data_IF_999612079776
#
_entry.id   IF_999612079776
#
_cell.length_a   1.000
_cell.length_b   1.000
_cell.length_c   1.000
_cell.angle_alpha   90.00
_cell.angle_beta   90.00
_cell.angle_gamma   90.00
#
_symmetry.space_group_name_H-M   'P 1'
#
loop_
_entity.id
_entity.type
_entity.pdbx_description
1 polymer ?
#
# COMPACT_ATOMS: atom_id res chain seq x y z
N UNK A 1 -63.99 5.58 -39.21
CA UNK A 1 -63.44 6.09 -40.28
C UNK A 1 -61.89 6.91 -39.91
N UNK A 2 -60.86 6.19 -39.92
CA UNK A 2 -60.17 5.33 -40.41
C UNK A 2 -58.93 6.93 -40.62
N UNK A 3 -57.77 6.78 -40.43
CA UNK A 3 -56.47 6.91 -40.86
C UNK A 3 -56.15 7.74 -42.29
N UNK A 4 -55.12 9.23 -42.29
CA UNK A 4 -54.28 8.68 -43.30
C UNK A 4 -52.83 9.51 -42.47
N UNK A 5 -51.99 8.83 -42.34
CA UNK A 5 -50.93 8.87 -42.11
C UNK A 5 -50.03 9.76 -43.28
N UNK A 6 -48.97 10.73 -42.84
CA UNK A 6 -47.91 10.87 -43.86
C UNK A 6 -46.86 10.90 -42.96
N UNK A 7 -45.71 9.71 -43.38
CA UNK A 7 -44.19 9.46 -43.10
C UNK A 7 -42.92 10.63 -43.93
N UNK A 8 -42.23 11.34 -43.17
CA UNK A 8 -41.12 11.75 -44.22
C UNK A 8 -40.25 12.52 -42.48
N UNK A 9 -38.97 11.46 -42.19
CA UNK A 9 -38.01 11.02 -42.45
C UNK A 9 -36.82 11.50 -42.10
N UNK A 10 -36.01 11.56 -41.39
CA UNK A 10 -34.36 11.53 -41.03
C UNK A 10 -33.95 12.95 -41.11
N UNK A 11 -33.37 13.46 -40.00
CA UNK A 11 -31.67 13.21 -39.63
C UNK A 11 -31.95 12.75 -38.49
N UNK A 12 -31.12 11.34 -38.04
CA UNK A 12 -30.61 10.87 -36.97
C UNK A 12 -29.14 11.51 -36.63
N UNK A 13 -28.49 12.58 -35.42
CA UNK A 13 -27.52 12.57 -34.88
C UNK A 13 -27.36 12.30 -33.49
N UNK A 14 -26.48 11.44 -33.09
CA UNK A 14 -26.28 10.43 -32.04
C UNK A 14 -24.99 11.24 -32.10
N UNK A 15 -24.73 11.75 -30.60
CA UNK A 15 -23.57 12.31 -29.85
C UNK A 15 -23.89 11.70 -28.73
N UNK A 16 -23.92 10.37 -28.05
CA UNK A 16 -24.00 10.21 -27.17
C UNK A 16 -22.35 10.53 -26.06
N UNK A 17 -22.45 11.45 -25.40
CA UNK A 17 -21.73 11.49 -24.04
C UNK A 17 -22.52 11.38 -23.02
N UNK A 18 -22.70 9.96 -22.71
CA UNK A 18 -23.54 9.15 -21.16
C UNK A 18 -23.28 9.87 -20.16
N UNK A 19 -24.11 10.84 -19.53
CA UNK A 19 -25.34 10.45 -19.07
C UNK A 19 -25.18 9.47 -17.63
N UNK A 20 -25.46 10.16 -16.39
CA UNK A 20 -26.61 11.12 -16.31
C UNK A 20 -27.10 11.26 -14.86
N UNK A 21 -27.71 12.08 -14.29
CA UNK A 21 -28.32 11.85 -13.13
C UNK A 21 -28.86 10.56 -12.81
N UNK A 22 -28.48 10.30 -12.25
CA UNK A 22 -29.63 9.16 -11.03
C UNK A 22 -29.66 9.23 -9.46
N UNK A 23 -30.90 10.74 -9.48
CA UNK A 23 -31.49 10.87 -8.02
C UNK A 23 -31.83 9.27 -7.39
N UNK A 24 -31.34 9.50 -6.54
CA UNK A 24 -32.03 9.05 -5.18
C UNK A 24 -32.79 7.97 -4.90
N UNK A 25 -32.07 6.49 -4.38
CA UNK A 25 -33.08 6.31 -3.42
C UNK A 25 -33.15 4.59 -3.16
N UNK A 26 -32.80 4.28 -2.11
CA UNK A 26 -32.96 2.74 -1.52
C UNK A 26 -31.83 1.77 -1.61
N UNK A 27 -31.00 1.43 -0.64
CA UNK A 27 -30.96 0.35 -0.24
C UNK A 27 -30.27 0.47 1.26
N UNK A 28 -31.39 0.47 2.06
CA UNK A 28 -31.18 0.15 3.48
C UNK A 28 -30.98 -1.47 3.71
N UNK A 29 -30.20 -2.08 3.76
CA UNK A 29 -29.87 -3.19 3.92
C UNK A 29 -28.64 -3.11 5.20
N UNK A 30 -29.21 -2.52 6.67
CA UNK A 30 -28.02 -2.87 7.73
C UNK A 30 -27.67 -4.19 7.64
N UNK A 31 -26.87 -4.92 6.83
CA UNK A 31 -25.81 -6.00 7.09
C UNK A 31 -24.49 -5.73 8.28
N UNK A 32 -25.06 -5.45 9.38
CA UNK A 32 -23.48 -5.47 10.30
C UNK A 32 -22.43 -6.44 9.70
N UNK A 33 -21.67 -6.53 8.78
CA UNK A 33 -20.78 -7.72 9.11
C UNK A 33 -20.24 -7.12 9.70
N UNK A 34 -20.09 -8.53 10.87
CA UNK A 34 -19.40 -8.99 11.77
C UNK A 34 -18.25 -9.16 11.54
N UNK A 35 -17.16 -8.53 10.74
CA UNK A 35 -15.82 -8.94 10.63
C UNK A 35 -15.14 -9.35 11.46
N UNK A 36 -14.72 -10.99 11.53
CA UNK A 36 -13.94 -11.45 12.86
C UNK A 36 -12.64 -10.46 13.20
N UNK A 37 -12.77 -9.98 14.56
CA UNK A 37 -11.71 -9.76 15.46
C UNK A 37 -10.61 -9.81 15.16
N UNK A 38 -9.56 -9.67 14.29
CA UNK A 38 -8.63 -9.96 14.08
C UNK A 38 -7.94 -8.44 14.92
N UNK A 39 -6.95 -8.93 16.01
CA UNK A 39 -6.90 -7.66 16.84
C UNK A 39 -5.45 -7.23 16.74
N UNK A 40 -4.98 -6.18 15.93
CA UNK A 40 -3.88 -5.49 16.17
C UNK A 40 -3.84 -4.39 16.95
N UNK A 41 -2.72 -3.53 17.12
CA UNK A 41 -2.10 -2.39 17.69
C UNK A 41 -1.58 -1.34 16.77
N UNK A 42 -2.28 -0.38 16.82
CA UNK A 42 -1.39 1.32 16.27
C UNK A 42 -0.31 1.10 16.70
N UNK A 43 0.51 2.76 16.91
CA UNK A 43 1.66 2.64 16.61
C UNK A 43 1.48 3.40 18.42
N UNK A 44 0.68 3.70 18.86
CA UNK A 44 0.31 4.29 20.44
C UNK A 44 -0.33 3.25 21.00
N UNK A 45 -0.19 1.69 20.38
CA UNK A 45 -0.48 0.19 21.72
C UNK A 45 -2.01 0.39 21.42
N UNK A 46 -2.97 1.50 21.05
CA UNK A 46 -4.55 1.17 20.67
C UNK A 46 -4.60 -0.45 19.73
N UNK A 47 -5.68 -0.96 20.65
CA UNK A 47 -6.28 -2.38 19.44
C UNK A 47 -7.24 -1.12 18.49
N UNK A 48 -7.16 -2.11 16.99
CA UNK A 48 -7.27 -1.93 16.05
C UNK A 48 -7.98 -2.94 15.83
N UNK A 49 -9.70 -2.65 15.36
CA UNK A 49 -10.59 -4.04 15.01
C UNK A 49 -10.96 -3.19 13.59
N UNK A 50 -10.71 -4.38 12.83
CA UNK A 50 -11.07 -4.10 11.31
C UNK A 50 -10.27 -4.60 10.29
N UNK A 51 -11.12 -5.03 9.21
CA UNK A 51 -10.69 -5.91 8.17
C UNK A 51 -8.95 -5.25 7.53
N UNK A 52 -8.61 -4.33 8.03
CA UNK A 52 -7.02 -4.22 7.74
C UNK A 52 -6.29 -3.97 9.05
N UNK A 53 -5.52 -4.40 9.28
CA UNK A 53 -4.46 -4.41 10.79
C UNK A 53 -3.67 -3.23 9.97
N UNK A 54 -2.80 -2.90 11.31
CA UNK A 54 -1.39 -2.04 11.23
C UNK A 54 -0.24 -3.29 10.82
N UNK A 55 0.54 -2.45 9.32
CA UNK A 55 1.82 -3.26 9.30
C UNK A 55 2.69 -3.19 10.28
N UNK A 56 3.29 -4.58 11.34
CA UNK A 56 3.87 -4.98 11.99
C UNK A 56 5.31 -4.52 11.14
N UNK A 57 5.54 -2.82 11.88
CA UNK A 57 6.95 -2.35 11.41
C UNK A 57 7.76 -2.65 12.79
N UNK A 58 8.98 -3.47 12.66
CA UNK A 58 9.81 -3.92 13.71
C UNK A 58 11.06 -2.75 13.73
N UNK A 59 12.00 -2.81 14.66
CA UNK A 59 13.21 -1.83 14.43
C UNK A 59 14.49 -3.01 14.95
N UNK A 60 15.53 -2.79 14.30
CA UNK A 60 16.96 -3.72 14.17
C UNK A 60 17.71 -2.24 14.40
N UNK A 61 18.57 -2.11 15.80
CA UNK A 61 18.99 -1.02 16.21
C UNK A 61 18.34 0.42 16.17
N UNK A 62 19.20 1.21 15.90
CA UNK A 62 18.00 2.21 16.09
C UNK A 62 17.67 3.36 14.79
N UNK A 63 18.37 3.18 13.64
CA UNK A 63 18.38 3.85 12.87
C UNK A 63 17.14 2.77 11.76
N UNK A 64 17.64 1.44 11.51
CA UNK A 64 16.50 0.48 11.08
C UNK A 64 15.64 0.26 11.54
N UNK A 65 14.36 0.07 10.28
CA UNK A 65 12.83 -0.45 10.53
C UNK A 65 12.73 -1.69 9.73
N UNK A 66 12.00 -2.40 9.71
CA UNK A 66 11.51 -3.45 8.47
C UNK A 66 10.47 -4.04 9.07
N UNK A 67 9.19 -4.75 7.98
CA UNK A 67 8.55 -5.61 8.42
C UNK A 67 8.67 -7.04 8.50
N UNK A 68 7.56 -7.90 8.87
CA UNK A 68 7.18 -9.12 8.72
C UNK A 68 7.86 -9.52 7.39
N UNK A 69 7.19 -9.09 6.66
CA UNK A 69 6.83 -9.25 4.99
C UNK A 69 7.89 -8.86 4.38
N UNK A 70 9.03 -7.86 4.64
CA UNK A 70 10.21 -8.22 4.33
C UNK A 70 11.16 -9.61 4.49
N UNK A 71 11.20 -10.53 5.05
CA UNK A 71 11.71 -11.43 5.95
C UNK A 71 10.56 -12.44 4.41
N UNK A 72 9.48 -12.63 4.79
CA UNK A 72 8.62 -13.18 4.11
C UNK A 72 8.77 -12.99 2.33
N UNK A 73 8.89 -12.14 1.68
CA UNK A 73 9.02 -11.92 0.44
C UNK A 73 10.24 -12.10 0.17
N UNK A 74 11.69 -12.30 0.42
CA UNK A 74 12.68 -12.81 0.29
C UNK A 74 12.94 -14.10 0.65
N UNK A 75 11.74 -14.93 1.33
CA UNK A 75 12.00 -16.16 1.33
C UNK A 75 13.06 -16.51 1.70
N UNK A 76 13.42 -15.92 3.16
CA UNK A 76 14.60 -16.11 3.87
C UNK A 76 14.40 -17.49 4.96
N UNK A 77 15.40 -18.23 4.81
CA UNK A 77 15.87 -19.17 5.92
C UNK A 77 15.65 -18.52 7.07
N UNK A 78 15.76 -19.38 8.35
CA UNK A 78 16.15 -18.70 9.78
C UNK A 78 17.84 -18.54 9.84
N UNK A 79 18.54 -19.18 8.89
CA UNK A 79 20.18 -18.70 9.37
C UNK A 79 20.32 -17.45 8.34
N UNK A 80 19.57 -17.32 7.25
CA UNK A 80 19.58 -16.12 6.27
C UNK A 80 19.04 -15.05 7.16
N UNK A 81 18.07 -14.91 7.71
CA UNK A 81 17.48 -14.24 8.75
C UNK A 81 18.73 -13.69 9.80
N UNK A 82 19.19 -14.11 9.96
CA UNK A 82 20.25 -14.30 11.29
C UNK A 82 21.51 -13.08 10.70
N UNK A 83 21.99 -14.01 9.39
CA UNK A 83 23.01 -13.17 8.51
C UNK A 83 22.63 -11.81 8.43
N UNK A 84 21.28 -11.68 8.14
CA UNK A 84 20.57 -10.37 7.34
C UNK A 84 20.96 -9.53 8.66
N UNK A 85 19.96 -10.24 10.23
CA UNK A 85 20.13 -9.02 10.82
C UNK A 85 21.18 -8.54 11.54
N UNK A 86 22.43 -9.50 11.54
CA UNK A 86 24.13 -9.26 11.68
C UNK A 86 24.57 -8.02 10.71
N UNK A 87 23.88 -8.14 9.90
CA UNK A 87 24.56 -7.00 8.65
C UNK A 87 23.93 -5.67 9.03
N UNK A 88 22.63 -5.97 9.11
CA UNK A 88 21.72 -4.83 9.71
C UNK A 88 22.41 -4.26 11.16
N UNK A 89 22.36 -4.97 12.20
CA UNK A 89 23.09 -4.10 13.07
C UNK A 89 24.46 -3.71 12.99
N UNK A 90 25.56 -4.11 12.15
CA UNK A 90 26.62 -3.64 11.78
C UNK A 90 26.46 -2.09 10.96
N UNK A 91 25.32 -2.44 10.14
CA UNK A 91 24.94 -1.21 9.44
C UNK A 91 24.38 0.03 9.83
N UNK A 92 23.38 -0.58 10.94
CA UNK A 92 22.89 0.89 11.58
C UNK A 92 24.13 1.79 11.86
N UNK A 93 25.67 1.57 12.74
CA UNK A 93 26.62 2.44 13.09
C UNK A 93 26.88 3.13 12.11
N UNK A 94 26.46 2.88 10.94
CA UNK A 94 26.82 3.91 9.88
C UNK A 94 25.82 4.75 9.73
N UNK A 95 24.27 4.72 10.01
CA UNK A 95 23.74 5.57 9.65
C UNK A 95 23.18 6.69 10.40
N UNK A 96 22.77 7.97 10.11
CA UNK A 96 22.70 9.27 10.79
C UNK A 96 20.83 9.52 10.47
N UNK A 97 20.13 8.92 8.95
CA UNK A 97 18.96 8.73 9.34
C UNK A 97 18.00 7.61 9.11
N UNK A 98 16.78 7.23 9.61
CA UNK A 98 15.72 6.96 10.08
C UNK A 98 15.85 5.62 8.48
N UNK A 99 15.68 4.37 8.18
CA UNK A 99 15.59 4.05 7.00
C UNK A 99 14.75 2.70 6.96
N UNK A 100 13.76 2.35 6.33
CA UNK A 100 12.90 1.37 5.89
C UNK A 100 13.22 0.49 5.26
N UNK A 101 14.00 -0.98 5.35
CA UNK A 101 14.11 -2.02 4.35
C UNK A 101 13.35 -2.70 3.81
N UNK A 102 13.50 -2.87 2.63
CA UNK A 102 12.47 -3.45 1.53
C UNK A 102 12.27 -4.55 0.97
N UNK A 103 14.43 -4.78 0.98
CA UNK A 103 14.84 -6.27 0.27
C UNK A 103 16.12 -6.16 0.58
N UNK A 104 16.25 -7.79 0.37
CA UNK A 104 17.85 -7.96 0.51
C UNK A 104 18.35 -8.92 -0.47
N UNK A 105 19.71 -9.39 -0.71
CA UNK A 105 20.18 -9.98 -2.06
C UNK A 105 21.54 -10.16 -1.39
N UNK A 106 21.60 -11.43 -2.05
CA UNK A 106 22.93 -11.99 -2.04
C UNK A 106 24.60 -11.63 -3.47
N UNK A 107 25.32 -10.60 -3.16
CA UNK A 107 25.90 -10.44 -4.31
C UNK A 107 26.05 -11.55 -4.98
N UNK A 108 26.60 -11.48 -6.04
CA UNK A 108 27.58 -12.79 -7.60
C UNK A 108 28.97 -12.25 -6.48
N UNK A 109 29.57 -10.90 -6.53
CA UNK A 109 30.31 -11.12 -5.79
C UNK A 109 30.88 -11.71 -4.53
N UNK A 110 29.94 -11.82 -3.72
CA UNK A 110 29.83 -12.23 -2.05
C UNK A 110 29.49 -10.78 -1.47
N UNK A 111 28.83 -11.71 -0.10
CA UNK A 111 28.01 -10.37 0.58
C UNK A 111 26.87 -9.91 0.79
N UNK A 112 25.98 -9.61 1.43
CA UNK A 112 24.74 -9.48 1.82
C UNK A 112 24.84 -8.04 1.14
N UNK A 113 23.29 -7.75 0.12
CA UNK A 113 23.02 -6.13 0.04
C UNK A 113 21.14 -5.70 0.49
N UNK A 114 21.73 -4.87 0.46
CA UNK A 114 19.76 -4.47 1.18
C UNK A 114 19.18 -2.74 0.10
N UNK A 115 18.32 -3.23 0.18
CA UNK A 115 17.24 -2.01 -0.59
C UNK A 115 16.81 -1.33 0.51
N UNK A 116 16.43 -0.20 0.48
CA UNK A 116 15.69 0.68 1.83
C UNK A 116 15.38 2.27 1.38
N UNK A 117 14.33 2.34 1.83
CA UNK A 117 13.73 3.73 1.32
C UNK A 117 14.07 4.59 2.77
N UNK A 118 13.94 5.55 2.98
CA UNK A 118 13.80 6.76 4.11
C UNK A 118 12.60 6.69 4.89
N UNK A 119 12.77 6.50 6.41
CA UNK A 119 11.54 6.53 7.37
C UNK A 119 11.72 7.49 7.50
N UNK A 120 10.52 8.17 8.07
CA UNK A 120 10.44 9.44 8.63
C UNK A 120 9.07 9.23 9.21
N UNK A 121 9.27 9.80 10.59
CA UNK A 121 7.68 10.15 11.34
C UNK A 121 6.71 9.24 11.48
N UNK A 122 7.19 7.94 11.39
CA UNK A 122 6.77 6.95 11.03
C UNK A 122 6.10 6.26 9.66
N UNK A 123 6.43 7.31 8.49
CA UNK A 123 5.87 7.41 7.24
C UNK A 123 6.95 6.73 6.36
N UNK A 124 6.94 5.54 5.41
CA UNK A 124 7.95 5.11 4.40
C UNK A 124 7.98 6.65 3.45
N UNK A 125 8.87 6.46 2.73
CA UNK A 125 8.93 7.85 1.25
C UNK A 125 9.84 7.00 0.46
N UNK A 126 8.59 6.25 -0.54
CA UNK A 126 9.14 5.09 -1.78
C UNK A 126 10.11 6.51 -2.12
N UNK A 127 10.16 7.39 -2.43
CA UNK A 127 10.80 7.85 -3.62
C UNK A 127 12.63 8.62 -2.75
N UNK A 128 13.07 8.02 -1.61
CA UNK A 128 13.88 8.38 -1.16
C UNK A 128 14.78 6.88 -1.17
N UNK A 129 15.19 6.53 -1.87
CA UNK A 129 15.68 4.86 -2.07
C UNK A 129 17.27 4.83 -2.05
N UNK A 130 17.62 4.07 -1.04
CA UNK A 130 18.88 3.59 -0.70
C UNK A 130 19.62 2.22 -1.13
N UNK A 131 20.56 2.01 -1.57
CA UNK A 131 21.17 0.51 -1.76
C UNK A 131 22.04 0.63 -0.97
N UNK A 132 22.82 -0.96 -0.93
CA UNK A 132 24.17 -1.26 -0.49
C UNK A 132 25.42 -0.77 -1.58
N UNK A 133 26.42 0.28 -0.48
CA UNK A 133 27.41 0.23 -1.73
C UNK A 133 28.52 -0.52 -2.53
N UNK A 134 27.97 -0.67 -3.70
CA UNK A 134 28.78 -2.30 -3.89
C UNK A 134 30.31 -2.87 -4.32
N UNK A 135 30.71 -1.70 -3.63
CA UNK A 135 32.37 -1.75 -3.68
C UNK A 135 32.71 -1.06 -2.07
N UNK A 136 32.33 -0.74 -1.14
CA UNK A 136 32.38 -0.52 0.48
C UNK A 136 33.03 -1.89 0.76
N UNK A 137 34.29 -1.62 1.75
CA UNK A 137 34.67 -2.58 2.45
C UNK A 137 33.88 -2.55 3.81
N UNK A 138 33.05 -1.75 4.18
CA UNK A 138 32.31 -2.12 5.21
C UNK A 138 30.70 -1.74 4.98
N UNK A 139 29.58 -2.18 5.54
CA UNK A 139 28.41 -2.10 5.21
C UNK A 139 27.76 -0.71 5.09
N UNK A 140 27.72 -0.17 3.95
CA UNK A 140 26.89 1.12 3.86
C UNK A 140 26.04 1.53 2.70
N UNK A 141 25.43 2.32 3.50
CA UNK A 141 23.81 2.73 2.25
C UNK A 141 24.65 3.80 1.38
N UNK A 142 24.36 4.17 -0.28
CA UNK A 142 24.32 5.03 -1.25
C UNK A 142 23.11 5.30 -1.02
N UNK A 143 22.48 6.91 -1.65
CA UNK A 143 21.43 7.07 -2.08
C UNK A 143 21.25 7.36 -3.45
N UNK A 144 20.26 6.43 -3.85
CA UNK A 144 20.74 5.90 -5.58
C UNK A 144 19.85 6.82 -6.59
N UNK A 145 19.16 7.11 -6.13
CA UNK A 145 17.65 8.27 -7.01
C UNK A 145 18.32 9.86 -6.49
N UNK A 146 17.88 10.46 -7.88
CA UNK A 146 17.97 11.93 -7.71
C UNK A 146 17.26 12.84 -6.41
N UNK A 147 16.19 11.84 -5.84
CA UNK A 147 15.60 12.59 -4.77
C UNK A 147 16.47 13.24 -3.33
N UNK A 148 16.27 14.10 -3.36
CA UNK A 148 17.06 14.11 -1.61
C UNK A 148 16.18 14.18 -0.76
N UNK A 149 16.72 13.43 0.51
CA UNK A 149 16.18 13.01 1.65
C UNK A 149 15.54 14.34 1.90
N UNK A 150 14.36 13.70 2.66
CA UNK A 150 13.59 14.51 3.41
C UNK A 150 13.47 14.93 4.51
N UNK A 151 13.65 15.82 5.17
CA UNK A 151 14.29 16.69 6.08
C UNK A 151 12.88 16.77 7.41
N UNK A 152 11.73 17.22 6.92
CA UNK A 152 11.20 16.99 7.63
C UNK A 152 9.47 16.49 7.18
N UNK A 153 8.57 16.12 7.89
CA UNK A 153 7.68 15.46 7.34
C UNK A 153 6.25 15.78 8.71
N UNK A 154 5.14 16.38 8.37
CA UNK A 154 3.83 16.64 9.16
C UNK A 154 3.35 15.37 9.12
N UNK A 155 3.39 14.42 10.23
CA UNK A 155 2.19 13.29 10.30
C UNK A 155 1.51 13.80 11.34
N UNK A 156 0.89 15.11 11.92
CA UNK A 156 -0.19 15.05 12.69
C UNK A 156 -1.48 15.59 11.82
N UNK A 157 -2.83 15.66 12.47
CA UNK A 157 -3.72 15.80 11.95
C UNK A 157 -3.95 15.04 10.80
N UNK A 158 -3.81 13.82 10.79
CA UNK A 158 -4.59 12.43 9.76
C UNK A 158 -6.00 11.91 10.31
N UNK A 159 -6.55 11.68 8.92
CA UNK A 159 -7.77 11.08 9.15
C UNK A 159 -7.52 9.37 9.94
N UNK A 160 -7.56 8.56 11.29
CA UNK A 160 -7.56 7.52 11.68
C UNK A 160 -8.09 6.70 10.43
N UNK A 161 -7.05 5.32 10.21
CA UNK A 161 -7.13 4.40 9.00
C UNK A 161 -8.40 3.93 9.01
N UNK A 162 -9.52 3.81 10.29
CA UNK A 162 -9.81 2.87 10.77
C UNK A 162 -11.41 4.00 10.14
N UNK A 163 -11.57 4.69 10.49
CA UNK A 163 -12.21 5.76 9.45
C UNK A 163 -12.88 6.07 7.97
N UNK A 164 -11.65 5.09 7.64
CA UNK A 164 -11.35 5.02 5.86
C UNK A 164 -11.80 3.20 5.76
N UNK A 165 -11.86 2.45 6.68
CA UNK A 165 -12.08 0.70 6.13
C UNK A 165 -12.91 0.79 5.17
N UNK A 166 -14.20 1.25 5.52
CA UNK A 166 -15.58 1.26 4.90
C UNK A 166 -15.20 1.64 3.51
N UNK A 167 -14.63 2.71 3.04
CA UNK A 167 -14.14 3.31 1.78
C UNK A 167 -13.42 2.54 1.43
N UNK A 168 -12.43 1.75 1.80
CA UNK A 168 -11.33 0.63 1.19
C UNK A 168 -12.08 -0.57 0.93
N UNK A 169 -12.85 -0.72 1.82
CA UNK A 169 -13.58 -2.49 1.77
C UNK A 169 -14.45 -1.80 0.50
N UNK A 170 -15.53 -1.07 -0.16
CA UNK A 170 -16.60 -0.71 -0.82
C UNK A 170 -16.32 -1.00 -1.99
N UNK A 171 -14.83 -0.28 -2.32
CA UNK A 171 -13.53 -0.45 -3.79
C UNK A 171 -13.06 -1.60 -3.45
N UNK A 172 -13.00 -2.09 -2.96
CA UNK A 172 -12.45 -3.79 -2.78
C UNK A 172 -12.90 -4.94 -3.46
N UNK A 173 -14.20 -4.66 -2.72
CA UNK A 173 -15.62 -5.86 -3.26
C UNK A 173 -16.04 -5.34 -4.43
N UNK A 174 -16.07 -4.11 -5.26
CA UNK A 174 -16.79 -3.76 -6.18
C UNK A 174 -15.51 -4.35 -7.34
N UNK A 175 -14.26 -4.35 -6.87
CA UNK A 175 -13.39 -5.02 -7.93
C UNK A 175 -12.93 -6.40 -7.48
N UNK A 176 -13.38 -6.97 -6.54
CA UNK A 176 -12.95 -8.64 -6.59
C UNK A 176 -12.83 -9.27 -7.21
N UNK A 177 -13.27 -9.21 -8.56
CA UNK A 177 -13.11 -10.04 -9.74
C UNK A 177 -11.94 -9.76 -10.49
N UNK A 178 -11.20 -8.97 -9.69
CA UNK A 178 -9.65 -8.26 -10.32
C UNK A 178 -8.70 -8.77 -9.26
N UNK A 179 -8.84 -9.19 -8.26
CA UNK A 179 -7.94 -9.14 -7.01
C UNK A 179 -7.36 -11.08 -6.72
N UNK A 180 -7.51 -11.78 -7.82
CA UNK A 180 -7.49 -12.99 -7.73
C UNK A 180 -8.58 -13.71 -6.85
N UNK A 181 -9.40 -13.38 -6.11
CA UNK A 181 -10.63 -14.42 -6.16
C UNK A 181 -11.43 -15.02 -6.75
N UNK A 182 -11.94 -16.21 -6.97
CA UNK A 182 -12.48 -16.91 -8.06
C UNK A 182 -13.84 -15.87 -7.41
N UNK A 183 -14.46 -16.10 -8.69
CA UNK A 183 -16.22 -15.66 -8.63
C UNK A 183 -16.88 -15.46 -7.48
N UNK A 184 -17.12 -16.88 -6.93
CA UNK A 184 -17.54 -17.09 -6.20
C UNK A 184 -16.87 -17.27 -5.06
N UNK A 185 -16.05 -17.20 -4.50
CA UNK A 185 -14.78 -17.08 -3.84
C UNK A 185 -15.44 -15.64 -2.60
N UNK A 186 -15.94 -16.40 -1.18
CA UNK A 186 -16.20 -15.68 -0.31
C UNK A 186 -15.69 -15.23 1.00
N UNK A 187 -14.13 -15.37 0.32
CA UNK A 187 -13.36 -15.46 1.49
C UNK A 187 -12.91 -13.95 2.13
N UNK A 188 -13.20 -13.32 3.40
CA UNK A 188 -13.16 -11.96 3.72
C UNK A 188 -11.86 -11.57 3.31
N UNK A 189 -12.21 -10.15 2.99
CA UNK A 189 -11.38 -9.07 2.46
C UNK A 189 -10.76 -8.46 3.56
N UNK A 190 -9.20 -9.03 3.84
CA UNK A 190 -8.69 -8.69 4.99
C UNK A 190 -6.83 -7.93 4.30
N UNK A 191 -6.26 -7.66 5.24
CA UNK A 191 -5.00 -7.15 4.47
C UNK A 191 -4.26 -6.34 5.78
N UNK A 192 -3.56 -5.42 5.65
CA UNK A 192 -2.68 -4.54 5.84
C UNK A 192 -2.73 -3.20 5.67
N UNK A 193 -2.15 -2.21 6.37
CA UNK A 193 -1.81 -0.62 6.24
C UNK A 193 -0.87 -0.48 7.08
N UNK A 194 -0.37 0.76 6.14
CA UNK A 194 1.18 1.69 6.22
C UNK A 194 0.56 3.21 5.95
N UNK A 195 1.41 3.97 6.38
CA UNK A 195 1.98 5.35 6.33
C UNK A 195 2.86 5.53 5.21
N UNK A 196 2.50 6.04 4.26
CA UNK A 196 3.72 6.41 2.80
C UNK A 196 3.49 7.79 2.83
N UNK A 197 4.78 8.24 2.04
CA UNK A 197 4.80 9.99 1.77
C UNK A 197 5.12 10.14 0.11
N UNK A 198 4.66 10.07 -1.25
CA UNK A 198 5.10 10.65 -1.97
C UNK A 198 5.95 11.96 -2.17
N UNK A 199 6.85 12.27 -2.08
CA UNK A 199 7.44 13.10 -2.21
C UNK A 199 7.39 14.10 -3.34
N UNK A 200 7.62 13.32 -4.50
CA UNK A 200 6.86 14.38 -5.82
C UNK A 200 5.62 14.69 -6.00
N UNK A 201 4.41 14.38 -5.05
CA UNK A 201 3.66 14.73 -4.94
C UNK A 201 3.02 15.64 -3.37
N UNK A 202 3.83 15.82 -3.23
CA UNK A 202 3.73 16.20 -1.55
C UNK A 202 2.29 15.68 -1.10
N UNK A 203 2.39 14.45 -0.90
CA UNK A 203 1.08 13.93 -0.63
C UNK A 203 1.64 12.55 0.53
N UNK A 204 0.94 12.90 1.81
CA UNK A 204 0.67 11.91 2.81
C UNK A 204 -0.47 10.80 3.01
N UNK A 205 -0.10 9.51 2.42
CA UNK A 205 -1.67 8.94 2.23
C UNK A 205 -1.10 7.29 3.16
N UNK A 206 -2.61 6.80 3.20
CA UNK A 206 -2.20 4.98 3.69
C UNK A 206 -2.07 4.46 2.65
N UNK A 207 -1.74 3.34 2.35
CA UNK A 207 -1.47 2.20 1.42
C UNK A 207 -2.31 1.26 2.71
N UNK A 208 -3.32 0.58 1.77
CA UNK A 208 -4.15 -0.25 1.96
C UNK A 208 -3.94 -1.50 1.43
N UNK A 209 -2.98 -2.31 1.54
CA UNK A 209 -2.35 -3.99 0.79
C UNK A 209 -3.79 -4.54 0.99
N UNK A 210 -4.57 -4.75 0.30
CA UNK A 210 -5.73 -6.02 0.26
C UNK A 210 -5.48 -7.57 0.48
N UNK A 211 -3.94 -7.55 -0.80
CA UNK A 211 -3.31 -9.06 -1.03
C UNK A 211 -2.08 -8.59 -1.48
N UNK A 212 -1.28 -9.97 -1.93
CA UNK A 212 -0.25 -9.21 -2.14
C UNK A 212 0.26 -8.54 -3.80
N UNK A 213 -1.17 -8.61 -3.83
CA UNK A 213 -0.81 -7.84 -5.75
C UNK A 213 -2.09 -6.58 -6.01
N UNK A 214 -2.60 -6.54 -4.72
CA UNK A 214 -3.81 -5.41 -4.84
C UNK A 214 -3.57 -4.30 -3.37
N UNK A 215 -3.54 -3.05 -4.12
CA UNK A 215 -3.40 -1.97 -2.77
C UNK A 215 -4.26 -0.86 -3.50
N UNK A 216 -4.97 -0.04 -2.16
CA UNK A 216 -5.10 1.46 -2.41
C UNK A 216 -5.03 2.24 -1.69
N UNK A 217 -4.54 2.66 -2.36
CA UNK A 217 -3.78 4.28 -1.71
C UNK A 217 -4.92 5.71 -1.25
N UNK A 218 -5.05 5.72 0.06
CA UNK A 218 -6.28 7.29 0.08
C UNK A 218 -4.97 8.25 0.83
N UNK A 219 -5.02 9.46 0.65
CA UNK A 219 -4.39 10.88 1.32
C UNK A 219 -5.26 10.99 2.87
N UNK A 220 -3.99 10.40 3.40
CA UNK A 220 -4.28 10.40 4.96
C UNK A 220 -4.95 11.90 5.60
N UNK A 221 -5.02 13.09 4.88
CA UNK A 221 -5.64 14.22 5.72
C UNK A 221 -6.51 14.42 4.82
N UNK A 222 -7.21 13.99 3.47
CA UNK A 222 -8.28 14.16 2.78
C UNK A 222 -9.18 13.13 2.53
N UNK A 223 -8.50 12.02 2.85
CA UNK A 223 -9.39 10.64 2.41
C UNK A 223 -9.56 10.71 1.65
N UNK A 224 -9.01 11.43 0.48
CA UNK A 224 -9.42 10.77 -1.29
C UNK A 224 -8.25 9.99 -1.86
N UNK A 225 -9.38 9.42 -2.37
CA UNK A 225 -8.11 7.99 -3.27
C UNK A 225 -7.19 8.67 -4.13
N UNK A 226 -6.10 8.63 -4.03
CA UNK A 226 -4.19 8.59 -4.69
C UNK A 226 -4.00 7.66 -5.66
N UNK A 227 -4.39 6.02 -5.55
CA UNK A 227 -3.92 5.33 -6.15
C UNK A 227 -4.41 3.78 -5.96
N UNK A 228 -5.32 3.22 -6.58
CA UNK A 228 -5.83 1.98 -6.94
C UNK A 228 -5.25 1.31 -7.76
N UNK A 229 -4.99 0.14 -7.43
CA UNK A 229 -4.25 -1.20 -8.12
C UNK A 229 -4.63 -2.43 -7.96
N UNK A 230 -5.51 -3.19 -8.58
CA UNK A 230 -6.15 -4.67 -8.52
C UNK A 230 -5.93 -5.43 -9.95
N UNK A 231 -4.62 -6.43 -9.21
CA UNK A 231 -4.47 -6.93 -10.45
C UNK A 231 -4.95 -8.48 -10.45
N UNK A 232 -4.93 -8.58 -11.68
CA UNK A 232 -5.91 -10.79 -11.44
C UNK A 232 -4.39 -11.65 -11.63
N UNK A 233 -3.38 -11.29 -11.58
CA UNK A 233 -1.88 -12.09 -11.85
C UNK A 233 -2.03 -13.09 -12.65
N UNK A 234 -2.14 -12.62 -13.84
CA UNK A 234 -2.16 -13.47 -15.34
C UNK A 234 -0.37 -13.32 -15.00
N UNK A 235 0.34 -13.78 -14.59
CA UNK A 235 1.88 -13.72 -15.16
C UNK A 235 1.32 -14.91 -16.28
N UNK A 236 2.06 -14.28 -17.51
CA UNK A 236 2.52 -14.57 -18.82
C UNK A 236 3.60 -14.90 -18.70
N UNK A 237 4.27 -16.17 -18.72
CA UNK A 237 5.34 -16.88 -19.39
C UNK A 237 5.62 -16.71 -20.56
#
# INVERSE_FOLDING_TARGET
>A
MEKKTTKILIIISAIILAGGLITAALFLTKGTIKNKKDKGSDKDGNIINGPFQPEEIRQAGKHIYYSNRFIENNHMERDEVREVMDYLEILDETLTEDIFVCGAYKSYLGGRNISAYQYLNGAIIPDVYYQSALNASYPTLVLTDRHKPVTSLDTTDIIPAEELFDKVMDLAEINRDKMFFDKNDQTEITGTYRLEYDANKDILYYSFRINEYSEVCINAKTGDFTKQHFWDGVYVD
#
